data_IF_771989633074
#
_entry.id   IF_771989633074
#
_cell.length_a   1.000
_cell.length_b   1.000
_cell.length_c   1.000
_cell.angle_alpha   90.00
_cell.angle_beta   90.00
_cell.angle_gamma   90.00
#
_symmetry.space_group_name_H-M   'P 1'
#
loop_
_entity.id
_entity.type
_entity.pdbx_description
1 polymer ?
2 polymer ?
3 non-polymer ?
4 water ?
#
loop_
_entity_poly.entity_id
_entity_poly.type
_entity_poly.pdbx_seq_one_letter_code
_entity_poly.pdbx_strand_id
2 'polyribonucleotide' 'AAUCCAUUGCACUCCGGAUUU' ?
#
# COMPACT_ATOMS: atom_id res chain seq x y z
N UNK A 2 19.52 6.28 -0.49
CA UNK A 2 19.15 5.22 0.49
C UNK A 2 17.83 4.58 0.07
N UNK A 3 17.57 3.39 0.60
CA UNK A 3 16.38 2.55 0.31
C UNK A 3 15.33 2.81 1.39
N UNK A 4 14.04 2.50 1.12
CA UNK A 4 13.07 2.42 2.20
C UNK A 4 13.59 1.44 3.27
N UNK A 5 13.59 1.87 4.53
CA UNK A 5 13.94 1.03 5.72
C UNK A 5 12.85 -0.02 5.99
N UNK A 6 13.18 -1.30 5.82
CA UNK A 6 12.25 -2.46 5.99
C UNK A 6 12.64 -3.37 7.18
N UNK A 7 13.62 -3.01 8.01
CA UNK A 7 13.98 -3.81 9.21
C UNK A 7 12.97 -3.45 10.29
N UNK A 8 12.09 -4.39 10.70
CA UNK A 8 11.05 -4.08 11.67
C UNK A 8 11.62 -3.28 12.86
N UNK A 9 10.84 -2.32 13.35
CA UNK A 9 11.21 -1.47 14.49
C UNK A 9 9.91 -1.13 15.23
N UNK A 10 9.99 -0.72 16.50
CA UNK A 10 8.82 -0.33 17.32
C UNK A 10 8.15 0.86 16.67
N UNK A 11 8.92 1.68 15.96
CA UNK A 11 8.48 2.99 15.45
C UNK A 11 8.37 2.90 13.92
N UNK A 12 7.26 3.42 13.38
CA UNK A 12 7.08 3.63 11.92
C UNK A 12 7.32 5.11 11.62
N UNK A 13 7.99 5.38 10.50
CA UNK A 13 8.29 6.75 10.01
C UNK A 13 7.35 7.00 8.83
N UNK A 14 6.51 8.02 8.96
CA UNK A 14 5.53 8.42 7.91
C UNK A 14 5.99 9.74 7.30
N UNK A 15 6.21 9.79 5.99
CA UNK A 15 6.52 11.06 5.26
C UNK A 15 5.42 11.28 4.22
N UNK A 16 5.55 12.30 3.38
CA UNK A 16 4.55 12.60 2.32
C UNK A 16 3.20 12.90 2.99
N UNK A 17 3.21 13.53 4.15
CA UNK A 17 1.97 13.98 4.84
C UNK A 17 1.59 15.36 4.31
N UNK A 18 0.31 15.59 4.10
CA UNK A 18 -0.23 16.91 3.72
C UNK A 18 0.26 17.93 4.73
N UNK A 19 1.12 18.86 4.30
CA UNK A 19 1.78 19.85 5.19
C UNK A 19 0.80 20.94 5.61
N UNK A 20 -0.43 20.98 5.08
CA UNK A 20 -1.40 22.03 5.48
C UNK A 20 -2.02 21.59 6.81
N UNK A 21 -1.90 20.31 7.17
CA UNK A 21 -2.48 19.81 8.44
C UNK A 21 -1.56 20.20 9.59
N UNK A 22 -2.10 20.84 10.61
CA UNK A 22 -1.35 21.32 11.80
C UNK A 22 -1.03 20.14 12.72
N UNK A 23 -0.05 20.34 13.58
CA UNK A 23 0.49 19.34 14.51
C UNK A 23 -0.64 18.68 15.30
N UNK A 24 -1.48 19.45 15.98
CA UNK A 24 -2.46 18.86 16.92
C UNK A 24 -3.38 17.94 16.13
N UNK A 25 -3.85 18.39 14.98
CA UNK A 25 -4.83 17.62 14.16
C UNK A 25 -4.13 16.39 13.56
N UNK A 26 -2.90 16.55 13.06
CA UNK A 26 -2.10 15.44 12.48
C UNK A 26 -1.98 14.33 13.53
N UNK A 27 -1.56 14.65 14.76
CA UNK A 27 -1.38 13.67 15.85
C UNK A 27 -2.73 12.99 16.15
N UNK A 28 -3.80 13.77 16.21
CA UNK A 28 -5.14 13.27 16.61
C UNK A 28 -5.65 12.30 15.53
N UNK A 29 -5.49 12.70 14.26
CA UNK A 29 -5.89 11.89 13.09
C UNK A 29 -5.02 10.64 13.03
N UNK A 30 -3.72 10.76 13.32
CA UNK A 30 -2.79 9.61 13.22
C UNK A 30 -3.19 8.62 14.31
N UNK A 31 -3.47 9.08 15.51
CA UNK A 31 -3.88 8.19 16.62
C UNK A 31 -5.12 7.40 16.18
N UNK A 32 -6.16 8.10 15.71
CA UNK A 32 -7.46 7.56 15.29
C UNK A 32 -7.27 6.43 14.26
N UNK A 33 -6.25 6.54 13.43
CA UNK A 33 -5.96 5.57 12.34
C UNK A 33 -5.14 4.40 12.89
N UNK A 34 -4.13 4.67 13.70
CA UNK A 34 -3.06 3.68 13.98
C UNK A 34 -3.36 2.89 15.28
N UNK A 35 -4.33 3.35 16.08
CA UNK A 35 -4.69 2.72 17.38
C UNK A 35 -5.36 1.36 17.13
N UNK A 36 -5.78 1.08 15.89
CA UNK A 36 -6.46 -0.20 15.61
C UNK A 36 -5.43 -1.32 15.48
N UNK A 37 -4.12 -0.99 15.39
CA UNK A 37 -3.02 -1.96 15.17
C UNK A 37 -2.35 -2.34 16.49
N UNK A 38 -2.61 -1.60 17.59
CA UNK A 38 -1.95 -1.84 18.88
C UNK A 38 -1.85 -0.57 19.70
N UNK A 39 -1.18 -0.65 20.84
CA UNK A 39 -1.04 0.44 21.83
C UNK A 39 0.04 1.41 21.34
N UNK A 40 -0.29 2.70 21.26
CA UNK A 40 0.67 3.76 20.82
C UNK A 40 1.21 4.46 22.07
N UNK A 41 2.53 4.46 22.23
CA UNK A 41 3.24 5.10 23.37
C UNK A 41 3.33 6.60 23.09
N UNK A 42 3.69 6.98 21.87
CA UNK A 42 3.80 8.40 21.47
C UNK A 42 3.60 8.58 19.96
N UNK A 43 3.35 9.82 19.55
CA UNK A 43 3.40 10.27 18.14
C UNK A 43 4.18 11.58 18.13
N UNK A 44 5.41 11.58 17.61
CA UNK A 44 6.26 12.80 17.45
C UNK A 44 5.99 13.44 16.09
N UNK A 45 5.41 14.65 16.13
CA UNK A 45 5.25 15.56 14.96
C UNK A 45 5.96 16.86 15.31
N UNK A 46 6.65 17.45 14.33
CA UNK A 46 7.25 18.80 14.43
C UNK A 46 7.02 19.51 13.11
N UNK A 47 6.90 20.83 13.12
CA UNK A 47 6.48 21.59 11.93
C UNK A 47 7.62 22.51 11.46
N UNK A 48 8.82 22.34 12.00
CA UNK A 48 10.06 22.98 11.49
C UNK A 48 10.28 22.54 10.04
N UNK A 49 11.19 23.22 9.34
CA UNK A 49 11.56 22.98 7.93
C UNK A 49 11.89 21.51 7.69
N UNK A 50 12.79 20.93 8.47
CA UNK A 50 13.36 19.58 8.18
C UNK A 50 12.39 18.48 8.67
N UNK A 51 11.38 18.83 9.47
CA UNK A 51 10.47 17.90 10.20
C UNK A 51 9.04 17.89 9.63
N UNK A 52 8.67 18.92 8.85
CA UNK A 52 7.36 19.05 8.17
C UNK A 52 7.14 17.83 7.27
N UNK A 53 5.88 17.41 7.11
CA UNK A 53 5.46 16.29 6.24
C UNK A 53 5.70 14.91 6.88
N UNK A 54 6.07 14.87 8.17
CA UNK A 54 6.70 13.68 8.80
C UNK A 54 6.06 13.40 10.15
N UNK A 55 5.94 12.13 10.50
CA UNK A 55 5.53 11.67 11.86
C UNK A 55 6.29 10.40 12.23
N UNK A 56 6.53 10.22 13.54
CA UNK A 56 6.97 8.95 14.15
C UNK A 56 5.83 8.43 15.02
N UNK A 57 5.30 7.26 14.68
CA UNK A 57 4.27 6.60 15.51
C UNK A 57 4.97 5.44 16.21
N UNK A 58 4.96 5.46 17.54
CA UNK A 58 5.73 4.51 18.41
C UNK A 58 4.75 3.51 19.01
N UNK A 59 4.81 2.25 18.57
CA UNK A 59 3.95 1.16 19.11
C UNK A 59 4.71 0.47 20.22
N UNK A 60 3.95 0.01 21.22
CA UNK A 60 4.48 -0.73 22.37
C UNK A 60 5.14 -2.02 21.85
N UNK A 61 4.57 -2.63 20.81
CA UNK A 61 5.11 -3.90 20.25
C UNK A 61 5.39 -3.73 18.75
N UNK A 62 6.47 -4.38 18.29
CA UNK A 62 6.96 -4.36 16.89
C UNK A 62 5.85 -4.97 16.03
N UNK A 63 5.14 -5.96 16.56
CA UNK A 63 4.14 -6.68 15.75
C UNK A 63 3.11 -5.65 15.22
N UNK A 64 2.71 -4.68 16.06
CA UNK A 64 1.76 -3.60 15.71
C UNK A 64 2.35 -2.67 14.62
N UNK A 65 3.60 -2.20 14.77
CA UNK A 65 4.30 -1.46 13.70
C UNK A 65 4.14 -2.22 12.38
N UNK A 66 4.44 -3.52 12.40
CA UNK A 66 4.49 -4.38 11.19
C UNK A 66 3.10 -4.44 10.54
N UNK A 67 2.06 -4.61 11.35
CA UNK A 67 0.65 -4.64 10.89
C UNK A 67 0.30 -3.25 10.37
N UNK A 68 0.66 -2.19 11.12
CA UNK A 68 0.40 -0.78 10.76
C UNK A 68 1.01 -0.50 9.38
N UNK A 69 2.28 -0.90 9.16
CA UNK A 69 2.97 -0.64 7.86
C UNK A 69 2.31 -1.45 6.75
N UNK A 70 1.98 -2.70 7.00
CA UNK A 70 1.40 -3.58 5.95
C UNK A 70 -0.01 -3.08 5.57
N UNK A 71 -0.68 -2.37 6.46
CA UNK A 71 -2.13 -2.06 6.32
C UNK A 71 -2.33 -0.65 5.74
N UNK A 72 -1.57 0.32 6.22
CA UNK A 72 -1.84 1.76 6.00
C UNK A 72 -0.88 2.30 4.93
N UNK A 73 0.03 1.49 4.41
CA UNK A 73 0.90 1.93 3.27
C UNK A 73 -0.01 2.48 2.16
N UNK A 74 0.26 3.72 1.78
CA UNK A 74 -0.38 4.40 0.63
C UNK A 74 -1.78 4.86 0.93
N UNK A 75 -2.27 4.76 2.18
CA UNK A 75 -3.63 5.21 2.53
C UNK A 75 -3.76 6.68 2.14
N UNK A 76 -4.77 7.05 1.33
CA UNK A 76 -5.05 8.43 0.99
C UNK A 76 -5.53 9.22 2.22
N UNK A 77 -4.61 10.02 2.75
CA UNK A 77 -4.72 10.73 4.05
C UNK A 77 -4.60 12.21 3.74
N UNK A 78 -5.70 12.94 3.87
CA UNK A 78 -5.82 14.35 3.41
C UNK A 78 -5.30 14.45 1.96
N UNK A 79 -5.82 13.59 1.07
CA UNK A 79 -5.63 13.61 -0.41
C UNK A 79 -4.16 13.29 -0.82
N UNK A 80 -3.30 12.80 0.09
CA UNK A 80 -1.92 12.35 -0.23
C UNK A 80 -1.68 10.96 0.35
N UNK A 81 -1.22 9.99 -0.47
CA UNK A 81 -0.94 8.65 0.02
C UNK A 81 0.21 8.66 1.05
N UNK A 82 -0.07 8.15 2.26
CA UNK A 82 0.97 8.01 3.32
C UNK A 82 2.12 7.17 2.76
N UNK A 83 3.38 7.58 2.96
CA UNK A 83 4.56 6.72 2.70
C UNK A 83 5.12 6.27 4.06
N UNK A 84 5.14 4.95 4.30
CA UNK A 84 5.54 4.39 5.62
C UNK A 84 6.78 3.51 5.47
N UNK A 85 7.74 3.74 6.36
CA UNK A 85 8.86 2.82 6.60
C UNK A 85 8.90 2.46 8.08
N UNK A 86 9.78 1.56 8.45
CA UNK A 86 10.26 1.44 9.85
C UNK A 86 11.27 2.57 10.09
N UNK A 87 11.30 3.11 11.30
CA UNK A 87 12.35 4.03 11.81
C UNK A 87 13.72 3.35 11.68
N UNK A 88 14.72 4.04 11.14
CA UNK A 88 16.13 3.58 11.02
C UNK A 88 16.64 3.14 12.40
N UNK A 89 16.41 3.93 13.44
CA UNK A 89 16.94 3.68 14.80
C UNK A 89 15.79 3.80 15.79
N UNK A 90 15.99 3.15 16.93
CA UNK A 90 15.03 3.08 18.07
C UNK A 90 14.73 4.50 18.51
N UNK A 91 13.47 4.79 18.79
CA UNK A 91 13.03 5.99 19.53
C UNK A 91 13.54 5.90 20.98
N UNK A 92 13.77 7.04 21.65
CA UNK A 92 14.41 7.15 22.99
C UNK A 92 13.52 6.42 24.00
N UNK A 93 12.21 6.59 23.88
CA UNK A 93 11.17 5.95 24.76
C UNK A 93 11.44 4.43 24.78
N UNK A 94 11.73 3.86 23.62
CA UNK A 94 11.96 2.40 23.39
C UNK A 94 13.35 2.04 23.93
N UNK A 95 14.36 2.85 23.62
CA UNK A 95 15.77 2.60 24.00
C UNK A 95 15.91 2.48 25.53
N UNK A 96 15.18 3.25 26.34
CA UNK A 96 15.16 3.07 27.83
C UNK A 96 13.89 2.34 28.24
N UNK B 5 -12.26 8.72 4.46
CA UNK B 5 -12.40 8.37 5.92
C UNK B 5 -11.67 7.04 6.20
N UNK B 6 -11.21 6.96 7.45
CA UNK B 6 -10.33 5.91 7.97
C UNK B 6 -11.15 4.93 8.79
N UNK B 7 -12.45 5.20 8.99
CA UNK B 7 -13.35 4.37 9.83
C UNK B 7 -13.81 3.17 9.01
N UNK B 8 -13.44 1.92 9.40
CA UNK B 8 -13.86 0.72 8.66
C UNK B 8 -15.34 0.81 8.30
N UNK B 9 -15.67 0.35 7.10
CA UNK B 9 -17.02 0.40 6.50
C UNK B 9 -17.18 -0.81 5.60
N UNK B 10 -18.42 -1.27 5.38
CA UNK B 10 -18.78 -2.34 4.41
C UNK B 10 -18.32 -1.95 3.00
N UNK B 11 -18.42 -0.68 2.65
CA UNK B 11 -18.14 -0.17 1.29
C UNK B 11 -16.72 0.43 1.26
N UNK B 12 -15.97 0.10 0.20
CA UNK B 12 -14.70 0.83 -0.12
C UNK B 12 -14.96 1.83 -1.26
N UNK B 13 -14.40 3.02 -1.10
CA UNK B 13 -14.39 4.11 -2.08
C UNK B 13 -13.04 4.04 -2.79
N UNK B 14 -13.10 3.85 -4.11
CA UNK B 14 -11.88 3.85 -4.96
C UNK B 14 -11.98 5.06 -5.86
N UNK B 15 -10.92 5.87 -5.93
CA UNK B 15 -10.82 6.91 -6.98
C UNK B 15 -9.43 6.80 -7.65
N UNK B 16 -9.05 7.78 -8.47
CA UNK B 16 -7.87 7.69 -9.36
C UNK B 16 -8.07 6.48 -10.30
N UNK B 17 -9.30 6.14 -10.71
CA UNK B 17 -9.48 5.06 -11.72
C UNK B 17 -9.30 5.66 -13.10
N UNK B 18 -8.73 4.86 -14.01
CA UNK B 18 -8.63 5.21 -15.44
C UNK B 18 -10.02 5.47 -16.01
N UNK B 19 -10.30 6.70 -16.40
CA UNK B 19 -11.63 7.15 -16.90
C UNK B 19 -11.90 6.61 -18.32
N UNK B 20 -10.97 5.99 -19.03
CA UNK B 20 -11.26 5.47 -20.42
C UNK B 20 -12.06 4.16 -20.33
N UNK B 21 -12.02 3.49 -19.18
CA UNK B 21 -12.70 2.20 -18.95
C UNK B 21 -14.19 2.46 -18.75
N UNK B 22 -15.03 1.78 -19.52
CA UNK B 22 -16.50 1.99 -19.54
C UNK B 22 -17.08 1.21 -18.35
N UNK B 23 -18.31 1.50 -17.98
CA UNK B 23 -18.88 0.97 -16.71
C UNK B 23 -18.83 -0.57 -16.71
N UNK B 24 -19.16 -1.26 -17.81
CA UNK B 24 -19.36 -2.73 -17.79
C UNK B 24 -18.03 -3.45 -17.51
N UNK B 25 -16.98 -3.05 -18.22
CA UNK B 25 -15.60 -3.59 -18.10
C UNK B 25 -15.04 -3.29 -16.70
N UNK B 26 -15.19 -2.05 -16.24
CA UNK B 26 -14.75 -1.61 -14.90
C UNK B 26 -15.42 -2.49 -13.84
N UNK B 27 -16.75 -2.65 -13.89
CA UNK B 27 -17.52 -3.50 -12.94
C UNK B 27 -16.98 -4.95 -13.01
N UNK B 28 -16.82 -5.49 -14.20
CA UNK B 28 -16.35 -6.87 -14.37
C UNK B 28 -14.95 -6.95 -13.76
N UNK B 29 -14.07 -6.02 -14.10
CA UNK B 29 -12.66 -6.05 -13.64
C UNK B 29 -12.61 -5.92 -12.11
N UNK B 30 -13.31 -4.94 -11.53
CA UNK B 30 -13.33 -4.74 -10.07
C UNK B 30 -13.87 -6.01 -9.39
N UNK B 31 -14.85 -6.71 -9.98
CA UNK B 31 -15.47 -7.90 -9.34
C UNK B 31 -14.49 -9.08 -9.33
N UNK B 32 -13.80 -9.34 -10.43
CA UNK B 32 -12.72 -10.35 -10.56
C UNK B 32 -11.58 -10.09 -9.55
N UNK B 33 -11.17 -8.82 -9.40
CA UNK B 33 -10.06 -8.47 -8.48
C UNK B 33 -10.50 -8.64 -7.03
N UNK B 34 -11.68 -8.13 -6.64
CA UNK B 34 -12.09 -7.92 -5.22
C UNK B 34 -12.87 -9.13 -4.64
N UNK B 35 -13.37 -10.00 -5.51
CA UNK B 35 -14.22 -11.18 -5.18
C UNK B 35 -13.46 -12.10 -4.22
N UNK B 36 -12.16 -12.22 -4.42
CA UNK B 36 -11.20 -12.98 -3.59
C UNK B 36 -11.38 -12.67 -2.10
N UNK B 37 -11.73 -11.43 -1.73
CA UNK B 37 -11.68 -10.95 -0.31
C UNK B 37 -12.97 -11.33 0.43
N UNK B 38 -14.00 -11.74 -0.32
CA UNK B 38 -15.31 -12.15 0.21
C UNK B 38 -16.46 -11.74 -0.71
N UNK B 39 -17.69 -11.91 -0.24
CA UNK B 39 -18.90 -11.76 -1.08
C UNK B 39 -19.12 -10.27 -1.32
N UNK B 40 -19.25 -9.90 -2.58
CA UNK B 40 -19.56 -8.48 -2.94
C UNK B 40 -21.07 -8.38 -3.13
N UNK B 41 -21.71 -7.43 -2.45
CA UNK B 41 -23.16 -7.18 -2.55
C UNK B 41 -23.40 -6.41 -3.85
N UNK B 42 -22.52 -5.48 -4.20
CA UNK B 42 -22.73 -4.62 -5.40
C UNK B 42 -21.50 -3.72 -5.63
N UNK B 43 -21.30 -3.28 -6.89
CA UNK B 43 -20.27 -2.29 -7.29
C UNK B 43 -21.01 -1.14 -7.97
N UNK B 44 -20.97 0.06 -7.41
CA UNK B 44 -21.67 1.24 -7.98
C UNK B 44 -20.65 2.08 -8.73
N UNK B 45 -20.81 2.14 -10.04
CA UNK B 45 -20.00 2.97 -10.97
C UNK B 45 -20.95 3.92 -11.74
N UNK B 46 -20.59 5.19 -11.84
CA UNK B 46 -21.27 6.18 -12.70
C UNK B 46 -20.22 6.96 -13.52
N UNK B 47 -20.60 7.37 -14.73
CA UNK B 47 -19.70 7.99 -15.74
C UNK B 47 -19.97 9.49 -15.86
N UNK B 48 -20.98 10.01 -15.18
CA UNK B 48 -21.31 11.46 -15.14
C UNK B 48 -20.12 12.24 -14.56
N UNK B 49 -20.22 13.57 -14.61
CA UNK B 49 -19.05 14.48 -14.44
C UNK B 49 -18.43 14.24 -13.07
N UNK B 50 -19.24 14.17 -12.01
CA UNK B 50 -18.70 14.14 -10.61
C UNK B 50 -18.33 12.72 -10.20
N UNK B 51 -18.73 11.71 -10.98
CA UNK B 51 -18.67 10.28 -10.54
C UNK B 51 -17.63 9.46 -11.30
N UNK B 52 -17.08 9.96 -12.40
CA UNK B 52 -16.07 9.19 -13.17
C UNK B 52 -14.78 9.09 -12.35
N UNK B 53 -14.00 8.06 -12.66
CA UNK B 53 -12.74 7.74 -11.97
C UNK B 53 -12.97 7.16 -10.58
N UNK B 54 -14.22 6.79 -10.24
CA UNK B 54 -14.66 6.45 -8.88
C UNK B 54 -15.48 5.15 -8.88
N UNK B 55 -15.40 4.37 -7.80
CA UNK B 55 -16.21 3.15 -7.63
C UNK B 55 -16.48 2.97 -6.17
N UNK B 56 -17.64 2.39 -5.85
CA UNK B 56 -18.00 1.87 -4.51
C UNK B 56 -18.18 0.36 -4.61
N UNK B 57 -17.33 -0.41 -3.92
CA UNK B 57 -17.47 -1.89 -3.79
C UNK B 57 -18.11 -2.18 -2.42
N UNK B 58 -19.31 -2.73 -2.44
CA UNK B 58 -20.10 -3.01 -1.21
C UNK B 58 -19.90 -4.49 -0.91
N UNK B 59 -19.18 -4.79 0.17
CA UNK B 59 -18.95 -6.15 0.70
C UNK B 59 -20.01 -6.46 1.75
N UNK B 60 -20.46 -7.72 1.76
CA UNK B 60 -21.44 -8.23 2.75
C UNK B 60 -20.84 -8.02 4.15
N UNK B 61 -19.52 -8.23 4.31
CA UNK B 61 -18.81 -8.24 5.63
C UNK B 61 -17.72 -7.16 5.64
N UNK B 62 -17.68 -6.36 6.71
CA UNK B 62 -16.62 -5.34 6.94
C UNK B 62 -15.23 -6.00 6.85
N UNK B 63 -15.08 -7.23 7.35
CA UNK B 63 -13.76 -7.92 7.41
C UNK B 63 -13.23 -8.10 5.97
N UNK B 64 -14.12 -8.33 5.01
CA UNK B 64 -13.74 -8.46 3.58
C UNK B 64 -13.27 -7.10 3.01
N UNK B 65 -14.01 -6.04 3.34
CA UNK B 65 -13.75 -4.64 2.93
C UNK B 65 -12.36 -4.22 3.42
N UNK B 66 -12.09 -4.38 4.72
CA UNK B 66 -10.80 -4.09 5.38
C UNK B 66 -9.69 -4.84 4.63
N UNK B 67 -9.89 -6.12 4.31
CA UNK B 67 -8.88 -6.96 3.64
C UNK B 67 -8.65 -6.48 2.21
N UNK B 68 -9.72 -6.16 1.49
CA UNK B 68 -9.66 -5.64 0.10
C UNK B 68 -8.79 -4.38 0.07
N UNK B 69 -9.09 -3.42 0.94
CA UNK B 69 -8.43 -2.09 0.96
C UNK B 69 -6.94 -2.24 1.28
N UNK B 70 -6.59 -3.08 2.24
CA UNK B 70 -5.19 -3.23 2.70
C UNK B 70 -4.37 -3.95 1.62
N UNK B 71 -4.96 -4.91 0.90
CA UNK B 71 -4.26 -5.69 -0.14
C UNK B 71 -4.17 -4.91 -1.45
N UNK B 72 -5.25 -4.23 -1.86
CA UNK B 72 -5.34 -3.61 -3.21
C UNK B 72 -4.92 -2.14 -3.15
N UNK B 73 -4.71 -1.57 -1.96
CA UNK B 73 -4.23 -0.16 -1.82
C UNK B 73 -3.09 0.05 -2.81
N UNK B 74 -3.22 1.03 -3.69
CA UNK B 74 -2.11 1.43 -4.60
C UNK B 74 -1.86 0.46 -5.75
N UNK B 75 -2.61 -0.66 -5.87
CA UNK B 75 -2.39 -1.70 -6.93
C UNK B 75 -2.56 -1.04 -8.29
N UNK B 76 -1.64 -1.25 -9.25
CA UNK B 76 -1.69 -0.54 -10.51
C UNK B 76 -2.76 -1.24 -11.34
N UNK B 77 -3.79 -0.49 -11.68
CA UNK B 77 -5.03 -0.97 -12.32
C UNK B 77 -5.27 -0.11 -13.54
N UNK B 78 -5.17 -0.72 -14.72
CA UNK B 78 -5.27 0.03 -15.99
C UNK B 78 -4.33 1.25 -15.91
N UNK B 79 -3.09 1.04 -15.43
CA UNK B 79 -1.93 1.97 -15.48
C UNK B 79 -2.05 3.07 -14.40
N UNK B 80 -2.97 2.93 -13.45
CA UNK B 80 -3.15 3.93 -12.37
C UNK B 80 -3.21 3.20 -11.05
N UNK B 81 -2.47 3.65 -10.02
CA UNK B 81 -2.55 3.03 -8.70
C UNK B 81 -3.93 3.35 -8.10
N UNK B 82 -4.67 2.33 -7.68
CA UNK B 82 -5.99 2.52 -7.05
C UNK B 82 -5.77 3.28 -5.74
N UNK B 83 -6.55 4.33 -5.50
CA UNK B 83 -6.61 5.02 -4.19
C UNK B 83 -7.88 4.51 -3.47
N UNK B 84 -7.72 3.90 -2.30
CA UNK B 84 -8.85 3.23 -1.59
C UNK B 84 -8.97 3.79 -0.19
N UNK B 85 -10.17 4.22 0.14
CA UNK B 85 -10.60 4.66 1.49
C UNK B 85 -11.79 3.80 1.81
N UNK B 86 -12.32 3.92 3.02
CA UNK B 86 -13.67 3.44 3.40
C UNK B 86 -14.69 4.51 2.99
N UNK B 87 -15.85 4.10 2.50
CA UNK B 87 -16.93 5.04 2.18
C UNK B 87 -17.13 5.90 3.43
N UNK B 88 -17.44 7.20 3.27
CA UNK B 88 -17.65 8.15 4.40
C UNK B 88 -18.93 7.79 5.18
N UNK B 89 -19.94 7.22 4.51
CA UNK B 89 -21.19 6.73 5.16
C UNK B 89 -21.60 5.41 4.53
N UNK B 90 -22.45 4.65 5.23
CA UNK B 90 -23.01 3.38 4.77
C UNK B 90 -23.69 3.61 3.42
N UNK B 91 -23.46 2.71 2.48
CA UNK B 91 -24.25 2.56 1.22
C UNK B 91 -25.68 2.17 1.61
N UNK B 92 -26.67 2.62 0.84
CA UNK B 92 -28.11 2.46 1.15
C UNK B 92 -28.42 0.99 1.44
N UNK B 93 -28.07 0.08 0.54
CA UNK B 93 -28.43 -1.37 0.63
C UNK B 93 -27.90 -1.93 1.95
N UNK B 94 -26.88 -1.32 2.55
CA UNK B 94 -26.28 -1.71 3.86
C UNK B 94 -27.13 -1.10 4.98
N UNK B 95 -27.51 0.18 4.84
CA UNK B 95 -28.34 0.95 5.80
C UNK B 95 -29.72 0.29 6.03
N UNK B 96 -30.25 -0.53 5.10
CA UNK B 96 -31.52 -1.29 5.29
C UNK B 96 -31.20 -2.81 5.30
N UNK C 5 -1.59 -9.35 -12.66
CA UNK C 5 -2.40 -10.33 -11.85
C UNK C 5 -2.38 -9.96 -10.35
N UNK C 6 -3.55 -10.19 -9.75
CA UNK C 6 -3.96 -9.72 -8.41
C UNK C 6 -3.97 -10.92 -7.49
N UNK C 7 -3.60 -12.09 -8.02
CA UNK C 7 -3.65 -13.40 -7.31
C UNK C 7 -2.30 -13.66 -6.64
N UNK C 8 -2.23 -13.87 -5.32
CA UNK C 8 -0.96 -14.13 -4.66
C UNK C 8 -0.10 -15.12 -5.46
N UNK C 9 1.17 -14.82 -5.58
CA UNK C 9 2.18 -15.67 -6.24
C UNK C 9 3.48 -15.52 -5.46
N UNK C 10 4.37 -16.51 -5.55
CA UNK C 10 5.74 -16.48 -4.94
C UNK C 10 6.51 -15.27 -5.49
N UNK C 11 6.20 -14.86 -6.73
CA UNK C 11 7.01 -13.85 -7.45
C UNK C 11 6.20 -12.55 -7.53
N UNK C 12 6.84 -11.43 -7.16
CA UNK C 12 6.26 -10.08 -7.36
C UNK C 12 6.94 -9.49 -8.61
N UNK C 13 6.12 -8.82 -9.42
CA UNK C 13 6.54 -8.05 -10.61
C UNK C 13 6.52 -6.57 -10.23
N UNK C 14 7.65 -5.91 -10.39
CA UNK C 14 7.78 -4.46 -10.09
C UNK C 14 8.08 -3.77 -11.43
N UNK C 15 7.40 -2.66 -11.71
CA UNK C 15 7.80 -1.82 -12.86
C UNK C 15 7.74 -0.37 -12.40
N UNK C 16 7.94 0.57 -13.33
CA UNK C 16 8.13 1.99 -12.99
C UNK C 16 9.42 2.10 -12.17
N UNK C 17 10.41 1.26 -12.44
CA UNK C 17 11.74 1.43 -11.80
C UNK C 17 12.56 2.50 -12.55
N UNK C 18 13.39 3.23 -11.81
CA UNK C 18 14.27 4.29 -12.38
C UNK C 18 15.29 3.61 -13.29
N UNK C 19 15.11 3.75 -14.60
CA UNK C 19 15.89 3.01 -15.61
C UNK C 19 17.37 3.41 -15.57
N UNK C 20 17.73 4.50 -14.86
CA UNK C 20 19.12 5.01 -14.73
C UNK C 20 19.92 4.10 -13.79
N UNK C 21 19.27 3.50 -12.78
CA UNK C 21 19.92 2.60 -11.77
C UNK C 21 20.44 1.40 -12.55
N UNK C 22 21.69 1.02 -12.34
CA UNK C 22 22.31 -0.10 -13.08
C UNK C 22 21.95 -1.42 -12.39
N UNK C 23 22.15 -2.53 -13.10
CA UNK C 23 21.73 -3.89 -12.68
C UNK C 23 22.22 -4.18 -11.25
N UNK C 24 23.51 -4.03 -10.97
CA UNK C 24 24.10 -4.49 -9.68
C UNK C 24 23.49 -3.71 -8.52
N UNK C 25 23.41 -2.40 -8.65
CA UNK C 25 22.86 -1.56 -7.56
C UNK C 25 21.35 -1.80 -7.42
N UNK C 26 20.62 -1.97 -8.52
CA UNK C 26 19.16 -2.28 -8.50
C UNK C 26 18.95 -3.60 -7.76
N UNK C 27 19.70 -4.66 -8.12
CA UNK C 27 19.61 -6.00 -7.51
C UNK C 27 19.97 -5.95 -6.02
N UNK C 28 21.02 -5.22 -5.66
CA UNK C 28 21.49 -5.12 -4.25
C UNK C 28 20.44 -4.37 -3.45
N UNK C 29 19.89 -3.30 -4.02
CA UNK C 29 18.92 -2.39 -3.36
C UNK C 29 17.59 -3.12 -3.17
N UNK C 30 17.15 -3.91 -4.16
CA UNK C 30 15.89 -4.70 -4.07
C UNK C 30 16.01 -5.78 -2.98
N UNK C 31 17.15 -6.46 -2.86
CA UNK C 31 17.40 -7.48 -1.78
C UNK C 31 17.28 -6.80 -0.42
N UNK C 32 17.82 -5.58 -0.28
CA UNK C 32 17.91 -4.87 1.01
C UNK C 32 16.50 -4.42 1.48
N UNK C 33 15.64 -4.04 0.52
CA UNK C 33 14.23 -3.72 0.80
C UNK C 33 13.48 -5.03 1.11
N UNK C 34 13.50 -5.96 0.15
CA UNK C 34 12.51 -7.06 0.09
C UNK C 34 12.94 -8.28 0.93
N UNK C 35 14.24 -8.53 1.15
CA UNK C 35 14.74 -9.67 1.98
C UNK C 35 14.14 -9.64 3.39
N UNK C 36 13.77 -8.45 3.90
CA UNK C 36 13.25 -8.32 5.28
C UNK C 36 11.84 -8.94 5.38
N UNK C 37 11.19 -9.31 4.27
CA UNK C 37 9.83 -9.93 4.25
C UNK C 37 9.94 -11.45 4.26
N UNK C 38 11.15 -12.00 4.16
CA UNK C 38 11.39 -13.45 4.05
C UNK C 38 12.44 -13.79 3.02
N UNK C 39 12.82 -15.05 2.95
CA UNK C 39 13.91 -15.53 2.07
C UNK C 39 13.53 -15.24 0.61
N UNK C 40 14.45 -14.58 -0.11
CA UNK C 40 14.38 -14.39 -1.57
C UNK C 40 15.20 -15.51 -2.21
N UNK C 41 14.62 -16.27 -3.14
CA UNK C 41 15.35 -17.30 -3.94
C UNK C 41 16.12 -16.60 -5.07
N UNK C 42 15.55 -15.55 -5.65
CA UNK C 42 16.18 -14.88 -6.82
C UNK C 42 15.55 -13.49 -7.08
N UNK C 43 16.36 -12.60 -7.63
CA UNK C 43 15.93 -11.30 -8.20
C UNK C 43 16.41 -11.22 -9.64
N UNK C 44 15.49 -11.14 -10.60
CA UNK C 44 15.81 -11.11 -12.06
C UNK C 44 15.60 -9.68 -12.58
N UNK C 45 16.69 -9.12 -13.09
CA UNK C 45 16.74 -7.79 -13.73
C UNK C 45 17.46 -7.92 -15.06
N UNK C 46 16.89 -7.41 -16.13
CA UNK C 46 17.63 -7.18 -17.40
C UNK C 46 17.41 -5.72 -17.83
N UNK C 47 18.40 -5.16 -18.53
CA UNK C 47 18.35 -3.74 -18.97
C UNK C 47 18.04 -3.65 -20.48
N UNK C 48 17.85 -4.80 -21.15
CA UNK C 48 17.38 -4.87 -22.57
C UNK C 48 16.09 -4.06 -22.71
N UNK C 49 15.71 -3.70 -23.94
CA UNK C 49 14.65 -2.71 -24.26
C UNK C 49 13.30 -3.11 -23.64
N UNK C 50 12.89 -4.37 -23.72
CA UNK C 50 11.54 -4.80 -23.27
C UNK C 50 11.51 -5.06 -21.76
N UNK C 51 12.67 -5.09 -21.09
CA UNK C 51 12.82 -5.65 -19.71
C UNK C 51 13.24 -4.56 -18.71
N UNK C 52 13.74 -3.42 -19.20
CA UNK C 52 14.24 -2.35 -18.31
C UNK C 52 13.07 -1.73 -17.54
N UNK C 53 13.41 -1.12 -16.41
CA UNK C 53 12.43 -0.51 -15.48
C UNK C 53 11.59 -1.55 -14.74
N UNK C 54 11.94 -2.83 -14.85
CA UNK C 54 11.15 -3.95 -14.28
C UNK C 54 12.07 -4.88 -13.48
N UNK C 55 11.52 -5.55 -12.47
CA UNK C 55 12.17 -6.62 -11.69
C UNK C 55 11.14 -7.67 -11.25
N UNK C 56 11.58 -8.93 -11.16
CA UNK C 56 10.86 -10.08 -10.56
C UNK C 56 11.60 -10.46 -9.27
N UNK C 57 10.92 -10.42 -8.12
CA UNK C 57 11.51 -10.87 -6.84
C UNK C 57 10.82 -12.18 -6.47
N UNK C 58 11.59 -13.26 -6.43
CA UNK C 58 11.08 -14.64 -6.22
C UNK C 58 11.32 -14.97 -4.76
N UNK C 59 10.23 -15.06 -3.99
CA UNK C 59 10.26 -15.43 -2.56
C UNK C 59 10.06 -16.94 -2.41
N UNK C 60 10.58 -17.49 -1.32
CA UNK C 60 10.44 -18.94 -0.99
C UNK C 60 8.97 -19.18 -0.63
N UNK C 61 8.39 -18.28 0.18
CA UNK C 61 7.02 -18.38 0.73
C UNK C 61 6.13 -17.28 0.13
N UNK C 62 4.89 -17.61 -0.20
CA UNK C 62 3.91 -16.67 -0.80
C UNK C 62 3.57 -15.56 0.21
N UNK C 63 3.44 -15.88 1.51
CA UNK C 63 3.21 -14.90 2.59
C UNK C 63 4.24 -13.75 2.49
N UNK C 64 5.50 -14.07 2.23
CA UNK C 64 6.61 -13.08 2.09
C UNK C 64 6.32 -12.13 0.91
N UNK C 65 5.96 -12.64 -0.26
CA UNK C 65 5.62 -11.89 -1.48
C UNK C 65 4.43 -10.97 -1.24
N UNK C 66 3.42 -11.48 -0.54
CA UNK C 66 2.18 -10.76 -0.18
C UNK C 66 2.56 -9.64 0.80
N UNK C 67 3.38 -9.93 1.79
CA UNK C 67 3.72 -8.90 2.80
C UNK C 67 4.55 -7.82 2.08
N UNK C 68 5.38 -8.21 1.14
CA UNK C 68 6.30 -7.30 0.43
C UNK C 68 5.46 -6.40 -0.47
N UNK C 69 4.51 -6.99 -1.19
CA UNK C 69 3.65 -6.22 -2.14
C UNK C 69 2.82 -5.19 -1.36
N UNK C 70 2.13 -5.63 -0.32
CA UNK C 70 1.21 -4.78 0.48
C UNK C 70 2.02 -3.64 1.13
N UNK C 71 3.20 -3.97 1.65
CA UNK C 71 4.04 -3.09 2.51
C UNK C 71 4.83 -2.06 1.67
N UNK C 72 5.16 -2.36 0.42
CA UNK C 72 6.07 -1.50 -0.40
C UNK C 72 5.34 -0.97 -1.64
N UNK C 73 4.06 -1.31 -1.81
CA UNK C 73 3.22 -0.76 -2.91
C UNK C 73 3.37 0.76 -2.95
N UNK C 74 3.85 1.31 -4.07
CA UNK C 74 3.89 2.76 -4.36
C UNK C 74 5.02 3.48 -3.64
N UNK C 75 5.87 2.79 -2.87
CA UNK C 75 6.93 3.46 -2.07
C UNK C 75 8.03 3.97 -3.00
N UNK C 76 8.41 5.26 -2.88
CA UNK C 76 9.37 5.88 -3.79
C UNK C 76 10.75 5.22 -3.71
N UNK C 77 11.23 4.80 -4.87
CA UNK C 77 12.56 4.20 -5.08
C UNK C 77 13.30 5.01 -6.14
N UNK C 78 14.42 5.64 -5.79
CA UNK C 78 15.17 6.56 -6.68
C UNK C 78 14.18 7.54 -7.34
N UNK C 79 13.36 8.22 -6.53
CA UNK C 79 12.39 9.28 -6.89
C UNK C 79 11.16 8.77 -7.65
N UNK C 80 10.91 7.46 -7.71
CA UNK C 80 9.75 6.86 -8.44
C UNK C 80 8.98 5.87 -7.57
N UNK C 81 7.63 5.98 -7.52
CA UNK C 81 6.80 5.05 -6.75
C UNK C 81 6.92 3.69 -7.45
N UNK C 82 7.24 2.67 -6.66
CA UNK C 82 7.31 1.27 -7.17
C UNK C 82 5.88 0.78 -7.44
N UNK C 83 5.69 0.20 -8.61
CA UNK C 83 4.40 -0.41 -9.03
C UNK C 83 4.59 -1.91 -8.92
N UNK C 84 3.82 -2.53 -8.03
CA UNK C 84 4.02 -3.94 -7.61
C UNK C 84 2.77 -4.73 -7.94
N UNK C 85 2.92 -5.79 -8.72
CA UNK C 85 1.87 -6.78 -8.97
C UNK C 85 2.49 -8.14 -8.63
N UNK C 86 1.67 -9.19 -8.62
CA UNK C 86 2.12 -10.59 -8.53
C UNK C 86 2.47 -10.99 -9.97
N UNK C 87 3.50 -11.81 -10.16
CA UNK C 87 3.86 -12.34 -11.50
C UNK C 87 2.62 -13.01 -12.08
N UNK C 88 2.38 -12.87 -13.39
CA UNK C 88 1.20 -13.50 -14.03
C UNK C 88 1.35 -15.03 -14.00
N UNK C 89 2.59 -15.53 -14.08
CA UNK C 89 2.90 -16.99 -14.10
C UNK C 89 3.99 -17.25 -13.08
N UNK C 90 4.04 -18.47 -12.54
CA UNK C 90 5.15 -18.93 -11.68
C UNK C 90 6.50 -18.75 -12.40
N UNK C 91 7.51 -18.29 -11.66
CA UNK C 91 8.92 -18.33 -12.10
C UNK C 91 9.33 -19.80 -12.24
N UNK C 92 10.26 -20.10 -13.16
CA UNK C 92 10.69 -21.50 -13.51
C UNK C 92 11.24 -22.21 -12.28
N UNK C 93 12.00 -21.51 -11.43
CA UNK C 93 12.63 -22.09 -10.21
C UNK C 93 11.51 -22.59 -9.27
N UNK C 94 10.31 -22.01 -9.36
CA UNK C 94 9.13 -22.38 -8.52
C UNK C 94 8.38 -23.55 -9.17
N UNK C 95 8.26 -23.59 -10.50
CA UNK C 95 7.42 -24.55 -11.25
C UNK C 95 8.12 -25.92 -11.40
X LIG G 1 2.37 27.05 3.14
#
# INVERSE_FOLDING_TARGET
MAVPETRPNHTIYINNLNEKIKKDELKKSLHAIFSRFGQILDILVSRSLKMRGQAWVIFKEVSSATNALRSMQGFPFYDKPMRIQYAKTDSDIIAKMK
MAVPETRPNHTIYINNLNEKIKKDELKKSLHAIFSRFGQILDILVSRSLKMRGQAWVIFKEVSSATNALRSMQGFPFYDKPMRIQYAKTDSDIIAKMK
MAVPETRPNHTIYINNLNEKIKKDELKKSLHAIFSRFGQILDILVSRSLKMRGQAWVIFKEVSSATNALRSMQGFPFYDKPMRIQYAKTDSDIIAKMK
MG MG
#
